data_IF_708810793258
#
_entry.id   IF_708810793258
#
_cell.length_a   1.000
_cell.length_b   1.000
_cell.length_c   1.000
_cell.angle_alpha   90.00
_cell.angle_beta   90.00
_cell.angle_gamma   90.00
#
_symmetry.space_group_name_H-M   'P 1'
#
loop_
_entity.id
_entity.type
_entity.pdbx_description
1 polymer ?
#
# COMPACT_ATOMS: atom_id res chain seq x y z
N UNK A 1 16.68 2.71 13.69
CA UNK A 1 15.89 2.56 13.03
C UNK A 1 16.40 3.16 11.50
N UNK A 2 16.61 2.35 10.46
CA UNK A 2 16.86 3.21 8.91
C UNK A 2 15.47 3.25 8.21
N UNK A 3 15.51 3.70 7.48
CA UNK A 3 14.12 3.89 6.47
C UNK A 3 14.91 3.95 4.91
N UNK A 4 14.67 2.62 4.03
CA UNK A 4 15.49 2.27 2.71
C UNK A 4 14.19 3.10 2.15
N UNK A 5 14.60 4.42 1.33
CA UNK A 5 13.85 4.96 0.39
C UNK A 5 14.27 4.43 -1.13
N UNK A 6 13.56 3.86 -2.05
CA UNK A 6 13.69 3.44 -3.22
C UNK A 6 14.05 4.04 -4.04
N UNK A 7 14.80 5.07 -4.67
CA UNK A 7 14.88 6.14 -5.49
C UNK A 7 14.39 5.39 -6.84
N UNK A 8 13.16 5.41 -7.28
CA UNK A 8 12.48 4.47 -8.38
C UNK A 8 12.27 3.25 -7.95
N UNK A 9 10.64 3.21 -7.30
CA UNK A 9 10.40 2.01 -7.49
C UNK A 9 9.54 1.28 -8.59
N UNK A 10 10.04 0.46 -8.80
CA UNK A 10 9.01 -0.30 -10.11
C UNK A 10 8.10 -0.96 -9.33
N UNK A 11 7.05 -1.30 -10.55
CA UNK A 11 6.03 -2.43 -9.65
C UNK A 11 6.99 -3.74 -9.45
N UNK A 12 8.27 -4.51 -9.84
CA UNK A 12 8.34 -5.23 -9.52
C UNK A 12 9.37 -5.27 -8.34
N UNK A 13 9.72 -3.82 -7.76
CA UNK A 13 10.30 -3.78 -6.20
C UNK A 13 9.43 -4.07 -5.53
N UNK A 14 9.00 -3.15 -5.76
CA UNK A 14 7.21 -2.81 -4.68
C UNK A 14 6.53 -4.06 -4.28
N UNK A 15 6.47 -5.40 -5.50
CA UNK A 15 5.88 -6.47 -5.43
C UNK A 15 6.83 -7.42 -4.05
N UNK A 16 8.22 -7.63 -4.79
CA UNK A 16 9.52 -8.49 -3.31
C UNK A 16 9.31 -7.67 -2.42
N UNK A 17 9.30 -5.95 -1.65
CA UNK A 17 9.47 -6.02 -0.68
C UNK A 17 7.96 -5.97 0.16
N UNK A 18 7.16 -5.97 -0.93
CA UNK A 18 5.60 -6.63 -0.12
C UNK A 18 6.01 -7.79 0.07
N UNK A 19 6.22 -8.67 -0.46
CA UNK A 19 6.62 -9.91 0.17
C UNK A 19 7.37 -10.59 1.53
N UNK A 20 8.01 -9.22 1.82
CA UNK A 20 8.55 -8.96 3.25
C UNK A 20 8.31 -8.76 4.30
N UNK A 21 7.27 -7.63 3.94
CA UNK A 21 6.82 -6.81 4.80
C UNK A 21 6.15 -5.82 4.27
N UNK A 22 5.12 -4.86 4.99
CA UNK A 22 3.91 -4.19 4.77
C UNK A 22 5.39 -2.72 4.31
N UNK A 23 4.30 -2.21 3.12
CA UNK A 23 4.99 -1.23 2.31
C UNK A 23 4.21 0.09 2.55
N UNK A 24 5.14 1.12 2.69
CA UNK A 24 4.24 2.12 2.93
C UNK A 24 4.00 3.08 1.41
N UNK A 25 2.70 3.71 1.07
CA UNK A 25 2.99 3.50 -0.57
C UNK A 25 2.34 5.34 -0.48
N UNK A 26 2.65 6.38 -1.57
CA UNK A 26 1.45 7.53 -1.64
C UNK A 26 0.70 6.84 -3.23
N UNK A 27 -0.69 7.40 -2.98
CA UNK A 27 -1.73 7.24 -4.21
C UNK A 27 -2.77 8.33 -4.17
N UNK A 28 -2.64 8.42 -5.12
CA UNK A 28 -4.20 9.47 -5.82
C UNK A 28 -5.28 8.76 -5.00
N UNK A 29 -6.17 9.59 -3.91
CA UNK A 29 -7.51 9.17 -3.22
C UNK A 29 -8.24 10.13 -4.16
N UNK A 30 -8.23 11.20 -4.74
CA UNK A 30 -9.30 11.82 -4.67
C UNK A 30 -10.92 11.54 -6.01
N UNK A 31 -10.45 10.40 -6.75
CA UNK A 31 -11.93 9.89 -7.34
C UNK A 31 -12.99 9.43 -6.81
N UNK A 32 -13.94 9.81 -7.22
CA UNK A 32 -15.37 9.55 -6.91
C UNK A 32 -15.16 7.79 -6.57
N UNK A 33 -15.09 7.41 -7.69
CA UNK A 33 -14.67 5.84 -7.57
C UNK A 33 -13.99 5.27 -6.42
N UNK A 34 -12.68 6.07 -6.05
CA UNK A 34 -11.77 5.92 -4.45
C UNK A 34 -13.08 5.89 -3.59
N UNK A 35 -13.34 7.49 -3.43
CA UNK A 35 -14.24 7.92 -2.04
C UNK A 35 -15.34 6.94 -1.76
N UNK A 36 -15.64 5.44 -3.17
CA UNK A 36 -17.08 5.08 -2.70
C UNK A 36 -17.20 3.62 -2.72
N UNK A 37 -15.64 3.16 -2.90
CA UNK A 37 -15.41 1.92 -2.68
C UNK A 37 -16.18 1.37 -2.04
N UNK A 38 -16.72 0.24 -1.84
CA UNK A 38 -16.90 -0.77 -1.37
C UNK A 38 -16.25 -2.07 -1.06
N UNK A 39 -16.38 -2.72 -2.08
CA UNK A 39 -15.79 -4.10 -2.12
C UNK A 39 -15.42 -4.53 -3.61
N UNK A 40 -14.41 -5.21 -4.00
CA UNK A 40 -13.99 -6.25 -4.96
C UNK A 40 -12.42 -5.81 -5.41
N UNK A 41 -12.29 -5.50 -6.72
CA UNK A 41 -11.20 -5.27 -7.31
C UNK A 41 -11.52 -3.89 -7.95
N UNK A 42 -10.82 -3.14 -7.58
CA UNK A 42 -10.67 -1.60 -7.93
C UNK A 42 -9.87 -1.47 -9.15
N UNK A 43 -10.85 -0.93 -9.76
CA UNK A 43 -10.30 -0.78 -11.58
C UNK A 43 -10.58 0.33 -11.59
N UNK A 44 -11.19 1.35 -10.68
CA UNK A 44 -12.07 2.40 -10.96
C UNK A 44 -10.49 4.00 -11.65
N UNK A 45 -10.93 4.81 -11.75
CA UNK A 45 -10.20 5.81 -12.67
C UNK A 45 -9.86 6.66 -11.15
N UNK A 46 -8.49 6.81 -11.39
CA UNK A 46 -7.62 7.68 -10.67
C UNK A 46 -6.87 8.26 -11.20
N UNK A 47 -6.02 9.72 -10.92
CA UNK A 47 -4.59 9.88 -11.50
C UNK A 47 -3.51 9.40 -11.18
N UNK A 48 -2.49 10.46 -11.04
CA UNK A 48 -1.43 10.05 -10.66
C UNK A 48 -0.79 10.81 -9.60
N UNK A 49 -1.58 11.82 -9.41
CA UNK A 49 -1.17 13.23 -8.58
C UNK A 49 -1.39 12.58 -7.33
N UNK A 50 -0.15 12.22 -6.31
CA UNK A 50 0.02 11.71 -5.35
C UNK A 50 -0.86 12.62 -4.14
N UNK A 51 -1.70 12.28 -3.38
CA UNK A 51 -2.30 12.82 -2.10
C UNK A 51 -2.87 12.62 -0.76
N UNK A 52 -2.06 10.81 -1.19
CA UNK A 52 -2.82 10.09 0.24
C UNK A 52 -1.84 9.04 0.10
N UNK A 53 -1.59 9.05 1.37
CA UNK A 53 -0.54 7.95 2.41
C UNK A 53 -1.25 6.42 3.03
N UNK A 54 -1.31 5.31 2.35
CA UNK A 54 -1.63 3.79 2.84
C UNK A 54 -0.18 2.89 2.56
N UNK A 55 -0.82 1.99 3.29
CA UNK A 55 0.10 1.05 3.40
C UNK A 55 -0.30 -0.69 2.06
N UNK A 56 0.86 -0.89 1.84
CA UNK A 56 0.38 -2.50 1.04
C UNK A 56 0.85 -3.35 1.81
N UNK A 57 -0.29 -4.47 2.51
CA UNK A 57 0.15 -5.62 3.64
C UNK A 57 -0.23 -6.37 2.46
N UNK A 58 -0.62 -6.69 1.06
CA UNK A 58 -0.06 -7.93 1.01
C UNK A 58 -0.65 -7.58 -1.02
N UNK A 59 -0.87 -9.19 -1.60
CA UNK A 59 -1.06 -9.33 -3.14
C UNK A 59 -1.84 -10.65 -2.96
N UNK A 60 -2.31 -10.20 -4.08
CA UNK A 60 -3.18 -11.91 -4.62
C UNK A 60 -3.65 -11.78 -6.11
N UNK A 61 -4.14 -12.79 -6.48
CA UNK A 61 -5.21 -12.90 -7.69
C UNK A 61 -6.52 -13.55 -7.59
N UNK A 62 -7.23 -13.08 -7.97
CA UNK A 62 -8.52 -13.64 -8.00
C UNK A 62 -8.86 -15.04 -8.69
N UNK A 63 -10.04 -15.34 -8.48
CA UNK A 63 -10.39 -17.04 -9.15
C UNK A 63 -10.46 -16.89 -10.79
N UNK A 64 -11.08 -15.83 -10.95
CA UNK A 64 -10.77 -15.03 -12.68
C UNK A 64 -9.57 -14.53 -13.17
N UNK A 65 -8.31 -14.32 -12.39
CA UNK A 65 -7.11 -14.12 -12.82
C UNK A 65 -6.24 -12.89 -12.75
N UNK A 66 -7.21 -12.17 -11.87
CA UNK A 66 -7.26 -10.47 -11.64
C UNK A 66 -6.45 -10.34 -10.72
N UNK A 67 -4.84 -9.78 -10.95
CA UNK A 67 -3.98 -9.39 -9.80
C UNK A 67 -4.52 -7.91 -9.12
N UNK A 68 -4.09 -8.34 -7.70
CA UNK A 68 -4.44 -6.99 -6.75
C UNK A 68 -3.16 -7.05 -5.52
N UNK A 69 -3.27 -5.62 -5.16
CA UNK A 69 -2.74 -5.21 -3.97
C UNK A 69 -3.79 -5.22 -3.14
N UNK A 70 -3.36 -5.78 -1.94
CA UNK A 70 -4.28 -5.66 -0.41
C UNK A 70 -3.50 -4.65 0.19
N UNK A 71 -4.45 -3.35 0.35
CA UNK A 71 -3.92 -1.99 0.62
C UNK A 71 -4.78 -1.71 1.88
N UNK A 72 -4.05 -1.35 3.03
CA UNK A 72 -4.88 -0.68 4.37
C UNK A 72 -5.23 0.41 4.31
N UNK A 73 -6.62 1.02 4.66
CA UNK A 73 -6.27 2.36 4.31
C UNK A 73 -6.68 3.00 5.85
N UNK A 74 -6.86 4.24 6.15
CA UNK A 74 -6.64 5.07 7.33
C UNK A 74 -8.16 6.05 7.36
N UNK A 75 -9.22 5.48 6.99
CA UNK A 75 -10.48 6.01 6.65
C UNK A 75 -11.81 5.43 7.48
N UNK A 76 -11.26 4.51 8.40
CA UNK A 76 -12.24 3.74 9.65
C UNK A 76 -12.48 2.21 8.87
N UNK A 77 -12.86 1.67 9.46
CA UNK A 77 -13.38 -0.19 8.98
C UNK A 77 -14.68 -0.45 8.21
N UNK A 78 -15.50 0.65 8.49
CA UNK A 78 -16.87 1.41 7.68
C UNK A 78 -16.43 1.64 6.10
N UNK A 79 -15.54 1.93 5.76
CA UNK A 79 -15.08 2.25 4.07
C UNK A 79 -14.55 0.84 3.58
N UNK A 80 -14.54 0.72 2.25
CA UNK A 80 -14.40 -0.45 1.67
C UNK A 80 -14.37 -1.95 2.52
N UNK A 81 -13.47 -2.84 2.21
CA UNK A 81 -13.63 -3.98 2.80
C UNK A 81 -12.89 -4.04 4.39
N UNK A 82 -13.97 -3.33 5.31
CA UNK A 82 -13.54 -3.46 6.99
C UNK A 82 -12.07 -2.39 6.63
N UNK A 83 -12.34 -0.97 6.02
CA UNK A 83 -11.03 -0.60 5.65
C UNK A 83 -9.78 -0.81 5.14
N UNK A 84 -10.40 -1.76 4.18
CA UNK A 84 -9.23 -2.37 3.52
C UNK A 84 -9.79 -2.02 1.73
N UNK A 85 -8.79 -1.91 0.69
CA UNK A 85 -9.10 -2.22 -0.66
C UNK A 85 -8.40 -2.95 -1.38
N UNK A 86 -8.54 -3.23 -2.69
CA UNK A 86 -8.03 -4.54 -3.24
C UNK A 86 -7.61 -3.71 -4.41
N UNK A 87 -6.66 -2.94 -4.74
CA UNK A 87 -6.18 -2.57 -5.86
C UNK A 87 -5.87 -3.16 -6.97
N UNK A 88 -5.98 -3.32 -8.64
CA UNK A 88 -5.80 -3.87 -9.50
C UNK A 88 -4.54 -3.56 -9.52
N UNK A 89 -3.54 -5.19 -9.70
CA UNK A 89 -2.24 -4.54 -9.65
C UNK A 89 -2.01 -5.57 -11.45
N UNK A 90 -0.74 -5.55 -11.64
CA UNK A 90 0.06 -5.69 -13.08
C UNK A 90 -0.41 -4.99 -14.02
N UNK A 91 -0.85 -3.57 -13.97
CA UNK A 91 -1.83 -2.83 -15.12
C UNK A 91 -0.27 -2.37 -16.07
N UNK A 92 -0.38 -1.87 -17.51
CA UNK A 92 -0.02 -1.60 -18.12
C UNK A 92 1.01 0.01 -17.67
N UNK A 93 0.84 0.80 -16.74
CA UNK A 93 1.04 1.79 -16.44
C UNK A 93 2.50 1.52 -15.22
N UNK A 94 3.50 2.11 -15.85
CA UNK A 94 4.80 1.94 -14.77
C UNK A 94 4.28 2.51 -13.31
N UNK A 95 3.75 3.50 -13.26
CA UNK A 95 3.12 4.12 -12.08
C UNK A 95 2.18 3.24 -11.50
N UNK A 96 1.97 2.20 -11.61
CA UNK A 96 0.55 1.03 -11.05
C UNK A 96 -0.64 2.03 -10.75
N UNK A 97 -1.84 1.61 -10.91
CA UNK A 97 -3.24 2.64 -10.38
C UNK A 97 -2.79 3.18 -9.32
N UNK A 98 -3.35 4.27 -9.40
CA UNK A 98 -3.81 5.51 -8.53
C UNK A 98 -2.05 5.51 -8.10
N UNK A 99 -0.81 5.71 -8.93
CA UNK A 99 0.20 5.98 -8.41
C UNK A 99 1.32 5.03 -7.77
N UNK A 100 0.50 4.24 -7.35
CA UNK A 100 0.75 2.87 -5.67
C UNK A 100 2.19 2.82 -5.94
N UNK A 101 2.62 2.82 -7.01
CA UNK A 101 4.56 2.21 -7.55
C UNK A 101 5.45 3.35 -7.36
N UNK A 102 4.58 4.68 -7.32
CA UNK A 102 5.37 5.87 -7.65
C UNK A 102 6.23 6.08 -6.31
N UNK A 103 5.77 6.07 -5.01
CA UNK A 103 6.77 6.83 -4.02
C UNK A 103 6.27 5.73 -2.61
N UNK A 104 7.17 4.79 -2.59
CA UNK A 104 7.19 3.72 -1.86
C UNK A 104 8.44 3.39 -0.61
N UNK A 105 7.74 3.67 0.94
CA UNK A 105 9.34 3.43 1.13
C UNK A 105 8.66 2.26 2.12
N UNK A 106 9.84 1.55 3.21
CA UNK A 106 9.36 0.44 4.04
C UNK A 106 10.69 1.08 5.30
N UNK A 107 10.63 0.49 6.70
CA UNK A 107 11.30 0.46 7.77
C UNK A 107 12.52 -1.19 7.53
N UNK A 108 13.72 -0.20 7.66
CA UNK A 108 14.55 -1.53 8.20
C UNK A 108 14.45 -1.42 9.71
N UNK A 109 14.34 -3.36 10.15
CA UNK A 109 14.36 -3.30 11.88
C UNK A 109 15.96 -4.69 11.57
N UNK A 110 17.07 -4.15 12.36
CA UNK A 110 18.34 -4.76 11.51
C UNK A 110 18.34 -5.54 13.46
N UNK A 111 18.17 -4.96 14.27
CA UNK A 111 17.62 -5.81 15.53
C UNK A 111 16.48 -7.10 15.89
N UNK A 112 16.49 -8.11 16.71
CA UNK A 112 15.24 -8.66 16.94
C UNK A 112 14.92 -7.63 18.18
N UNK A 113 15.64 -6.57 18.75
CA UNK A 113 15.24 -6.67 19.97
C UNK A 113 14.72 -4.87 20.02
N UNK A 114 13.38 -4.72 21.05
CA UNK A 114 13.27 -3.00 20.67
C UNK A 114 13.76 -2.56 22.47
N UNK A 115 14.00 -1.56 22.49
CA UNK A 115 14.48 -0.65 23.46
C UNK A 115 13.45 -1.08 24.55
N UNK A 116 14.48 -1.24 25.69
CA UNK A 116 13.14 -1.66 27.04
C UNK A 116 13.25 -0.08 27.39
N UNK A 117 11.64 0.05 28.15
CA UNK A 117 11.59 1.58 28.34
C UNK A 117 12.29 1.65 29.33
N UNK A 118 12.94 3.14 30.20
CA UNK A 118 13.57 3.66 31.04
C UNK A 118 13.10 2.77 32.53
N UNK A 119 13.54 2.20 33.59
CA UNK A 119 13.06 1.53 35.08
C UNK A 119 12.29 2.67 36.24
N UNK A 120 12.10 4.14 35.73
CA UNK A 120 12.35 5.43 36.48
C UNK A 120 11.01 5.89 35.87
N UNK A 121 9.85 4.91 35.25
CA UNK A 121 8.82 5.96 34.45
C UNK A 121 7.55 5.21 35.32
N UNK A 122 7.68 4.57 36.82
CA UNK A 122 6.55 4.51 37.52
C UNK A 122 6.46 5.22 38.69
#
# INVERSE_FOLDING_TARGET
MGMKMYLRTTRSALMKAVANQPVSVAIDAGSSDMQFYSEGVFTGDCSTELNHGVAVIGYGTTLDGTKYWIVKNSWGTEWGEQGFIRMQRNIDAEEGLCGIAMDASYPIKSSADNPKPPKDEL
#
